data_IF_426268728782
#
_entry.id   IF_426268728782
#
_cell.length_a   1.000
_cell.length_b   1.000
_cell.length_c   1.000
_cell.angle_alpha   90.00
_cell.angle_beta   90.00
_cell.angle_gamma   90.00
#
_symmetry.space_group_name_H-M   'P 1'
#
loop_
_entity.id
_entity.type
_entity.pdbx_description
1 polymer ?
#
# COMPACT_ATOMS: atom_id res chain seq x y z
N UNK A 1 -47.21 9.55 11.50
CA UNK A 1 -45.84 10.40 11.84
C UNK A 1 -44.97 9.35 10.62
N UNK A 2 -44.12 10.11 10.52
CA UNK A 2 -43.15 9.85 8.84
C UNK A 2 -41.93 9.14 9.46
N UNK A 3 -41.17 8.21 9.36
CA UNK A 3 -39.91 7.68 9.85
C UNK A 3 -38.78 8.23 9.08
N UNK A 4 -38.78 9.35 8.44
CA UNK A 4 -37.09 9.14 7.78
C UNK A 4 -37.00 11.00 7.47
N UNK A 5 -37.62 11.35 8.75
CA UNK A 5 -36.24 13.07 8.94
C UNK A 5 -35.43 13.12 10.36
N UNK A 6 -34.16 12.14 9.81
CA UNK A 6 -33.47 12.92 11.02
C UNK A 6 -33.18 13.78 10.63
N UNK A 7 -33.90 15.11 11.12
CA UNK A 7 -33.03 16.63 11.30
C UNK A 7 -32.22 16.71 12.38
N UNK A 8 -30.46 16.61 12.24
CA UNK A 8 -29.61 16.58 13.05
C UNK A 8 -29.39 17.79 12.71
N UNK A 9 -29.72 18.90 13.27
CA UNK A 9 -29.99 20.78 13.40
C UNK A 9 -28.72 21.17 14.28
N UNK A 10 -27.86 20.45 15.15
CA UNK A 10 -26.84 20.39 16.12
C UNK A 10 -25.62 19.70 16.33
N UNK A 11 -24.63 20.25 16.10
CA UNK A 11 -23.68 19.23 16.78
C UNK A 11 -23.38 18.68 17.71
N UNK A 12 -24.26 19.17 18.70
CA UNK A 12 -24.06 18.39 19.88
C UNK A 12 -25.13 17.05 19.97
N UNK A 13 -26.36 16.99 18.96
CA UNK A 13 -26.81 16.16 18.80
C UNK A 13 -26.29 14.92 18.08
N UNK A 14 -25.53 15.41 17.47
CA UNK A 14 -24.23 14.30 16.84
C UNK A 14 -23.48 13.97 17.91
N UNK A 15 -22.66 14.43 18.61
CA UNK A 15 -22.16 13.78 19.76
C UNK A 15 -23.05 13.09 20.82
N UNK A 16 -24.77 13.16 20.94
CA UNK A 16 -25.42 12.37 21.71
C UNK A 16 -25.82 10.73 20.76
N UNK A 17 -26.05 11.05 19.19
CA UNK A 17 -26.19 10.26 18.51
C UNK A 17 -25.30 9.18 18.37
N UNK A 18 -23.97 9.57 18.35
CA UNK A 18 -22.38 8.86 17.97
C UNK A 18 -22.43 8.38 19.66
N UNK A 19 -22.67 8.65 20.74
CA UNK A 19 -22.73 8.01 22.56
C UNK A 19 -24.22 7.07 22.50
N UNK A 20 -25.13 6.95 21.42
CA UNK A 20 -25.66 6.63 21.47
C UNK A 20 -25.73 4.94 20.65
N UNK A 21 -24.48 4.85 19.71
CA UNK A 21 -24.26 4.29 18.88
C UNK A 21 -23.11 3.14 19.69
N UNK A 22 -23.23 1.81 19.92
CA UNK A 22 -22.58 0.77 20.94
C UNK A 22 -21.40 0.88 20.45
N UNK A 23 -20.22 1.10 21.65
CA UNK A 23 -19.23 1.14 21.36
C UNK A 23 -18.54 0.01 20.57
N UNK A 24 -17.25 0.56 19.75
CA UNK A 24 -16.74 -0.78 18.99
C UNK A 24 -15.82 -1.75 20.15
N UNK A 25 -16.18 -2.98 19.84
CA UNK A 25 -15.33 -4.05 21.22
C UNK A 25 -13.82 -3.39 20.97
N UNK A 26 -12.88 -3.39 21.81
CA UNK A 26 -11.53 -3.04 21.46
C UNK A 26 -10.80 -3.97 20.72
N UNK A 27 -11.23 -5.22 21.22
CA UNK A 27 -11.08 -6.38 20.65
C UNK A 27 -11.14 -6.75 19.26
N UNK A 28 -12.15 -6.16 19.02
CA UNK A 28 -12.37 -6.09 16.93
C UNK A 28 -11.57 -5.00 16.69
N UNK A 29 -11.11 -4.16 17.60
CA UNK A 29 -10.32 -3.02 16.79
C UNK A 29 -9.10 -3.79 16.68
N UNK A 30 -8.18 -3.89 17.70
CA UNK A 30 -7.36 -4.76 18.01
C UNK A 30 -6.64 -5.75 16.83
N UNK A 31 -8.11 -6.80 16.35
CA UNK A 31 -8.13 -7.91 15.47
C UNK A 31 -7.34 -7.26 14.16
N UNK A 32 -8.39 -5.62 13.70
CA UNK A 32 -7.84 -5.35 12.48
C UNK A 32 -6.97 -4.59 12.58
N UNK A 33 -6.17 -3.96 13.40
CA UNK A 33 -5.00 -3.41 13.50
C UNK A 33 -4.19 -4.68 13.00
N UNK A 34 -4.21 -6.14 14.04
CA UNK A 34 -3.64 -6.87 13.88
C UNK A 34 -3.22 -7.66 12.24
N UNK A 35 -4.79 -8.01 11.89
CA UNK A 35 -4.56 -7.76 10.67
C UNK A 35 -4.13 -7.49 9.50
N UNK A 36 -4.21 -6.23 9.68
CA UNK A 36 -3.59 -4.89 8.92
C UNK A 36 -1.73 -4.97 8.97
N UNK A 37 -1.67 -5.29 10.14
CA UNK A 37 0.14 -5.55 10.16
C UNK A 37 0.85 -6.52 9.53
N UNK A 38 0.32 -7.75 9.95
CA UNK A 38 0.26 -8.94 9.38
C UNK A 38 -0.11 -8.51 7.51
N UNK A 39 -1.21 -8.25 7.17
CA UNK A 39 -1.20 -7.95 5.89
C UNK A 39 -0.01 -7.27 4.93
N UNK A 40 0.26 -6.05 5.76
CA UNK A 40 1.29 -5.26 5.26
C UNK A 40 2.84 -6.00 5.25
N UNK A 41 3.34 -6.70 6.07
CA UNK A 41 4.27 -7.31 6.39
C UNK A 41 5.27 -6.99 7.17
N UNK A 42 4.44 -5.96 7.88
CA UNK A 42 5.10 -5.89 9.05
C UNK A 42 5.39 -6.71 10.61
N UNK A 43 6.31 -7.63 10.41
CA UNK A 43 6.38 -8.67 11.16
C UNK A 43 6.75 -8.04 12.77
N UNK A 44 7.48 -7.24 12.84
CA UNK A 44 7.92 -6.90 14.18
C UNK A 44 7.03 -6.17 15.08
N UNK A 45 6.40 -5.39 14.33
CA UNK A 45 5.15 -4.69 14.87
C UNK A 45 3.66 -5.15 15.42
N UNK A 46 3.56 -6.47 14.02
CA UNK A 46 2.70 -7.44 14.50
C UNK A 46 3.07 -8.22 15.91
N UNK A 47 4.35 -8.91 15.94
CA UNK A 47 4.44 -9.45 16.88
C UNK A 47 4.62 -8.69 18.07
N UNK A 48 5.23 -7.59 18.22
CA UNK A 48 4.82 -6.85 19.24
C UNK A 48 3.27 -6.31 19.92
N UNK A 49 2.75 -5.80 18.76
CA UNK A 49 1.11 -5.22 19.07
C UNK A 49 0.64 -6.70 19.54
N UNK A 50 0.53 -7.87 18.97
CA UNK A 50 0.13 -9.09 19.07
C UNK A 50 -0.01 -9.31 20.82
N UNK A 51 1.12 -9.80 20.80
CA UNK A 51 1.31 -9.67 22.75
C UNK A 51 1.21 -8.63 24.03
N UNK A 52 1.01 -7.27 23.06
CA UNK A 52 0.25 -6.19 24.51
C UNK A 52 -1.42 -6.43 24.08
N UNK A 53 -1.96 -6.36 22.59
CA UNK A 53 -3.02 -6.33 22.67
C UNK A 53 -3.94 -8.05 22.66
N UNK A 54 -3.18 -8.76 23.35
CA UNK A 54 -3.54 -10.48 23.78
C UNK A 54 -4.44 -11.27 22.76
N UNK A 55 -4.08 -10.82 21.29
CA UNK A 55 -4.71 -11.08 19.97
C UNK A 55 -3.96 -12.21 19.20
N UNK A 56 -4.42 -13.03 19.47
CA UNK A 56 -3.84 -14.67 18.63
C UNK A 56 -4.05 -14.67 17.22
N UNK A 57 -3.10 -13.95 16.09
CA UNK A 57 -3.22 -14.13 15.00
C UNK A 57 -3.80 -15.54 14.46
N UNK A 58 -4.57 -16.08 13.94
CA UNK A 58 -4.64 -17.30 12.89
C UNK A 58 -3.47 -17.04 11.46
N UNK A 59 -2.22 -17.09 11.67
CA UNK A 59 -1.31 -17.09 10.62
C UNK A 59 -0.16 -17.94 10.75
N UNK A 60 0.46 -18.72 9.90
CA UNK A 60 1.12 -19.86 9.22
C UNK A 60 2.33 -18.80 9.02
N UNK A 61 3.35 -18.75 10.41
CA UNK A 61 4.53 -18.41 10.87
C UNK A 61 5.63 -18.19 9.48
N UNK A 62 5.90 -19.63 8.99
CA UNK A 62 6.85 -19.84 7.69
C UNK A 62 6.18 -18.99 6.16
N UNK A 63 5.11 -19.24 5.41
CA UNK A 63 4.48 -18.07 4.84
C UNK A 63 4.95 -16.56 4.90
N UNK A 64 4.37 -16.49 6.37
CA UNK A 64 4.84 -14.99 6.84
C UNK A 64 6.07 -14.43 6.50
N UNK A 65 7.25 -15.75 7.19
CA UNK A 65 8.64 -14.56 7.20
C UNK A 65 8.83 -14.83 5.30
N UNK A 66 8.71 -15.99 4.86
CA UNK A 66 9.15 -15.74 3.31
C UNK A 66 8.48 -14.57 2.79
N UNK A 67 7.24 -14.02 3.05
CA UNK A 67 6.60 -12.66 2.48
C UNK A 67 7.48 -11.58 3.01
N UNK A 68 7.62 -11.28 4.38
CA UNK A 68 8.21 -10.42 5.03
C UNK A 68 9.91 -10.58 4.40
N UNK A 69 10.29 -10.93 4.28
CA UNK A 69 11.30 -11.03 3.33
C UNK A 69 11.66 -10.97 1.93
N UNK A 70 10.44 -11.04 1.36
CA UNK A 70 10.49 -10.29 -0.03
C UNK A 70 10.16 -8.87 0.05
N UNK A 71 9.10 -8.85 1.07
CA UNK A 71 9.14 -6.87 1.08
C UNK A 71 10.09 -6.20 1.88
N UNK A 72 10.98 -6.79 2.58
CA UNK A 72 12.19 -5.99 3.27
C UNK A 72 13.32 -5.79 1.77
N UNK A 73 13.57 -7.48 1.16
CA UNK A 73 14.35 -7.37 -0.25
C UNK A 73 13.76 -6.11 -1.70
N UNK A 74 12.79 -5.73 -1.43
CA UNK A 74 12.24 -4.47 -2.11
C UNK A 74 12.32 -3.58 -1.53
N UNK A 75 12.35 -3.46 -0.29
CA UNK A 75 12.16 -2.23 0.32
C UNK A 75 13.93 -1.77 0.90
N UNK A 76 14.76 -2.89 0.35
CA UNK A 76 16.31 -2.39 0.13
C UNK A 76 16.71 -1.97 -0.98
N UNK A 77 15.74 -1.90 -1.72
CA UNK A 77 16.10 -1.79 -3.54
C UNK A 77 17.25 -3.13 -3.86
N UNK A 78 17.24 -4.40 -2.92
CA UNK A 78 17.35 -5.50 -4.04
C UNK A 78 16.45 -6.04 -4.92
N UNK A 79 16.30 -5.68 -6.07
CA UNK A 79 14.64 -6.13 -6.82
C UNK A 79 15.26 -7.21 -7.17
N UNK A 80 16.48 -7.37 -8.19
CA UNK A 80 16.74 -9.16 -8.60
C UNK A 80 16.48 -9.75 -7.42
N UNK A 81 16.90 -9.65 -6.30
CA UNK A 81 16.80 -11.14 -5.18
C UNK A 81 15.78 -11.10 -4.83
N UNK A 82 14.58 -9.67 -5.12
CA UNK A 82 13.51 -9.83 -4.67
C UNK A 82 12.48 -10.62 -5.83
N UNK A 83 12.82 -10.54 -6.99
CA UNK A 83 12.37 -11.52 -7.86
C UNK A 83 12.73 -13.02 -8.18
N UNK A 84 13.77 -13.26 -7.78
CA UNK A 84 14.32 -14.89 -7.27
C UNK A 84 13.78 -15.30 -5.96
N UNK A 85 13.64 -14.61 -5.08
CA UNK A 85 12.47 -14.75 -4.04
C UNK A 85 11.28 -15.14 -4.24
N UNK A 86 10.77 -14.26 -5.11
CA UNK A 86 9.46 -14.35 -5.52
C UNK A 86 9.28 -15.80 -5.92
N UNK A 87 10.08 -16.19 -7.27
CA UNK A 87 10.16 -17.38 -8.18
C UNK A 87 10.07 -18.56 -7.15
N UNK A 88 10.89 -18.09 -6.11
CA UNK A 88 11.28 -19.32 -5.21
C UNK A 88 9.94 -19.73 -4.43
N UNK A 89 9.08 -18.88 -4.24
CA UNK A 89 7.89 -18.86 -3.60
C UNK A 89 6.98 -19.28 -3.82
N UNK A 90 6.59 -18.41 -4.90
CA UNK A 90 5.11 -18.77 -6.24
C UNK A 90 5.64 -18.68 -7.44
N UNK A 91 6.40 -19.99 -7.48
CA UNK A 91 6.72 -19.84 -8.92
C UNK A 91 5.93 -20.04 -10.08
N UNK A 92 5.89 -18.91 -11.16
CA UNK A 92 5.35 -18.71 -12.27
C UNK A 92 4.52 -17.58 -11.84
N UNK A 93 4.48 -16.73 -10.74
CA UNK A 93 3.59 -15.67 -10.20
C UNK A 93 4.13 -14.38 -11.49
N UNK A 94 5.68 -14.25 -12.00
CA UNK A 94 6.30 -13.53 -12.32
C UNK A 94 6.15 -12.96 -13.75
N UNK A 95 5.43 -14.99 -14.76
CA UNK A 95 5.45 -15.21 -15.79
C UNK A 95 3.57 -14.83 -16.03
N UNK A 96 2.73 -15.13 -15.20
CA UNK A 96 1.71 -14.66 -14.85
C UNK A 96 1.22 -13.18 -14.91
N UNK A 97 2.33 -12.50 -14.44
CA UNK A 97 1.94 -10.72 -13.81
C UNK A 97 2.90 -10.24 -14.78
N UNK A 98 3.12 -9.95 -16.44
CA UNK A 98 4.03 -9.09 -16.80
C UNK A 98 3.98 -7.57 -16.25
N UNK A 99 3.30 -7.20 -15.65
CA UNK A 99 3.05 -5.91 -15.22
C UNK A 99 4.12 -5.65 -14.28
N UNK A 100 3.49 -6.82 -12.94
CA UNK A 100 4.59 -7.00 -12.35
C UNK A 100 5.91 -7.33 -12.34
N UNK A 101 5.94 -8.00 -13.43
CA UNK A 101 7.62 -8.30 -13.39
C UNK A 101 8.27 -7.12 -14.43
N UNK A 102 7.69 -6.23 -15.27
CA UNK A 102 8.15 -4.84 -15.83
C UNK A 102 8.57 -3.75 -14.27
N UNK A 103 7.93 -3.98 -13.56
CA UNK A 103 7.69 -2.80 -12.42
C UNK A 103 9.29 -3.46 -11.24
N UNK A 104 9.10 -4.64 -11.63
CA UNK A 104 10.67 -5.06 -10.49
C UNK A 104 12.03 -4.84 -11.45
N UNK A 105 11.66 -4.87 -12.54
CA UNK A 105 13.02 -4.99 -13.95
C UNK A 105 13.19 -3.09 -13.69
N UNK A 106 12.21 -2.47 -13.69
CA UNK A 106 12.04 -0.97 -13.69
C UNK A 106 12.62 -0.86 -11.91
N UNK A 107 12.32 -1.15 -10.99
CA UNK A 107 12.88 -0.99 -10.36
C UNK A 107 14.68 -0.98 -9.53
N UNK A 108 14.57 -2.42 -10.51
CA UNK A 108 15.89 -2.53 -10.34
C UNK A 108 17.01 -1.15 -11.50
N UNK A 109 16.35 -0.77 -12.34
CA UNK A 109 17.12 0.46 -13.18
C UNK A 109 17.02 1.70 -12.43
N UNK A 110 16.04 1.78 -11.88
CA UNK A 110 15.59 2.61 -10.65
C UNK A 110 17.00 2.99 -9.57
N UNK A 111 17.26 2.03 -9.16
CA UNK A 111 18.32 1.85 -8.07
C UNK A 111 19.64 2.04 -8.85
N UNK A 112 19.89 1.12 -10.08
CA UNK A 112 21.27 1.90 -10.41
C UNK A 112 21.44 3.36 -10.57
N UNK A 113 20.48 3.39 -11.21
CA UNK A 113 20.32 5.65 -11.31
C UNK A 113 20.75 5.78 -10.33
N UNK A 114 20.00 5.45 -8.93
CA UNK A 114 20.16 6.05 -7.39
C UNK A 114 21.80 5.65 -7.15
N UNK A 115 22.18 4.97 -7.19
CA UNK A 115 23.68 4.49 -7.10
C UNK A 115 24.57 5.28 -8.09
N UNK A 116 24.29 6.29 -8.99
CA UNK A 116 25.26 6.69 -9.82
C UNK A 116 25.67 5.95 -10.85
N UNK A 117 25.44 4.42 -11.55
CA UNK A 117 26.34 3.92 -11.95
C UNK A 117 24.98 3.65 -13.52
N UNK A 118 25.73 4.63 -14.31
CA UNK A 118 25.04 5.72 -15.38
C UNK A 118 25.52 4.14 -16.35
N UNK A 119 26.30 3.63 -16.84
CA UNK A 119 27.43 2.57 -17.60
C UNK A 119 26.13 1.42 -17.28
N UNK A 120 25.95 1.01 -16.49
CA UNK A 120 25.08 -0.16 -15.85
C UNK A 120 23.76 -0.12 -16.02
N UNK A 121 23.26 1.05 -15.49
CA UNK A 121 21.85 1.43 -15.95
C UNK A 121 21.32 1.57 -17.40
N UNK A 122 22.49 2.01 -18.24
CA UNK A 122 22.62 1.79 -19.64
C UNK A 122 22.50 0.35 -20.23
N UNK A 123 23.48 -0.20 -19.83
CA UNK A 123 24.08 -1.78 -20.22
C UNK A 123 22.36 -2.75 -19.86
N UNK A 124 22.09 -2.36 -18.70
CA UNK A 124 20.69 -3.29 -17.66
C UNK A 124 19.77 -2.70 -18.88
N UNK A 125 19.22 -1.55 -18.79
CA UNK A 125 17.84 -1.03 -19.55
C UNK A 125 18.31 -2.07 -21.31
N UNK A 126 19.20 -1.96 -21.75
CA UNK A 126 19.50 -2.54 -23.01
C UNK A 126 19.25 -4.03 -23.42
N UNK A 127 19.59 -4.79 -21.94
CA UNK A 127 19.90 -5.97 -21.86
C UNK A 127 18.66 -6.58 -21.25
N UNK A 128 17.64 -6.32 -20.72
CA UNK A 128 16.38 -6.70 -20.30
C UNK A 128 15.22 -6.66 -21.14
N UNK A 129 14.63 -8.23 -20.95
CA UNK A 129 13.52 -8.34 -21.77
C UNK A 129 12.81 -7.54 -21.01
N UNK A 130 12.08 -6.41 -21.37
CA UNK A 130 11.46 -5.91 -20.84
C UNK A 130 9.76 -6.73 -21.44
N UNK A 131 9.42 -6.89 -20.45
CA UNK A 131 7.67 -7.74 -20.65
C UNK A 131 6.23 -7.04 -20.98
N UNK A 132 6.53 -5.81 -20.58
CA UNK A 132 5.73 -4.84 -21.00
C UNK A 132 5.82 -3.34 -22.26
N UNK A 133 6.89 -2.94 -22.27
CA UNK A 133 7.54 -1.91 -22.62
C UNK A 133 6.92 -1.63 -23.73
N UNK A 134 7.03 -2.95 -24.67
CA UNK A 134 6.56 -2.58 -26.17
C UNK A 134 5.41 -2.82 -26.44
N UNK A 135 4.20 -3.09 -25.37
CA UNK A 135 3.00 -3.88 -25.54
C UNK A 135 1.86 -2.75 -25.34
N UNK A 136 1.80 -1.75 -24.44
CA UNK A 136 0.63 -0.40 -23.87
C UNK A 136 1.79 0.85 -23.66
N UNK A 137 0.94 1.51 -24.05
CA UNK A 137 1.39 3.03 -23.75
C UNK A 137 1.90 3.37 -23.01
N UNK A 138 1.09 3.18 -22.09
CA UNK A 138 1.17 3.64 -20.33
C UNK A 138 2.81 2.80 -20.09
N UNK A 139 3.20 1.25 -20.06
CA UNK A 139 4.65 1.08 -20.01
C UNK A 139 5.66 1.93 -20.52
N UNK A 140 5.57 2.58 -21.68
CA UNK A 140 6.39 3.14 -22.56
C UNK A 140 6.52 4.71 -21.86
N UNK A 141 5.70 5.16 -21.39
CA UNK A 141 5.36 6.18 -20.27
C UNK A 141 6.36 6.30 -19.34
N UNK A 142 6.42 5.14 -18.36
CA UNK A 142 6.79 4.70 -17.42
C UNK A 142 8.22 4.58 -17.58
N UNK A 143 8.63 3.74 -18.75
CA UNK A 143 10.04 3.82 -19.04
C UNK A 143 10.93 5.09 -19.44
N UNK A 144 10.12 5.76 -20.37
CA UNK A 144 10.37 7.73 -20.62
C UNK A 144 10.83 8.29 -19.28
N UNK A 145 10.04 7.97 -18.05
CA UNK A 145 10.17 8.93 -17.19
C UNK A 145 11.19 9.03 -16.20
N UNK A 146 11.57 7.17 -15.91
CA UNK A 146 12.58 6.51 -15.64
C UNK A 146 14.19 6.98 -16.27
N UNK A 147 14.22 6.95 -17.79
CA UNK A 147 15.17 7.15 -18.63
C UNK A 147 15.62 8.59 -18.45
N UNK A 148 14.13 9.38 -18.45
CA UNK A 148 14.29 10.94 -18.13
C UNK A 148 15.88 11.42 -16.65
N UNK A 149 15.77 10.31 -15.83
CA UNK A 149 16.40 10.80 -14.62
C UNK A 149 17.80 11.02 -15.48
N UNK A 150 17.97 9.96 -16.35
CA UNK A 150 19.51 10.04 -16.60
C UNK A 150 20.05 11.33 -17.37
N UNK A 151 19.21 11.98 -17.81
CA UNK A 151 19.21 13.41 -18.68
C UNK A 151 19.79 14.52 -17.62
N UNK A 152 19.20 14.28 -16.43
CA UNK A 152 19.48 15.40 -14.99
C UNK A 152 20.56 14.91 -14.68
N UNK A 153 21.73 16.36 -13.99
CA UNK A 153 22.71 15.81 -13.33
C UNK A 153 22.46 15.57 -12.28
N UNK A 154 21.48 15.41 -11.53
CA UNK A 154 21.25 15.34 -10.07
C UNK A 154 19.64 14.99 -10.55
N UNK A 155 19.61 13.30 -10.50
CA UNK A 155 18.23 12.62 -10.91
C UNK A 155 17.35 13.19 -9.59
N UNK A 156 17.24 13.41 -8.38
CA UNK A 156 16.49 13.55 -7.73
C UNK A 156 15.90 15.39 -7.80
N UNK A 157 16.88 15.93 -8.41
CA UNK A 157 15.70 17.24 -9.09
C UNK A 157 15.75 17.45 -10.41
N UNK A 158 15.07 15.93 -10.51
CA UNK A 158 14.39 15.83 -11.67
C UNK A 158 12.62 15.81 -11.78
N UNK A 159 12.19 16.37 -12.37
CA UNK A 159 10.75 16.27 -11.98
C UNK A 159 9.70 14.77 -12.14
N UNK A 160 11.15 14.16 -11.99
CA UNK A 160 10.44 12.76 -11.86
C UNK A 160 11.27 11.75 -10.65
N UNK A 161 11.72 13.32 -9.84
CA UNK A 161 12.18 12.34 -8.75
C UNK A 161 11.74 11.99 -7.86
N UNK A 162 10.75 12.09 -7.39
CA UNK A 162 9.54 10.81 -6.74
C UNK A 162 9.61 9.18 -6.57
N UNK A 163 10.15 8.89 -7.88
CA UNK A 163 10.74 7.32 -8.50
C UNK A 163 11.83 7.15 -7.82
N UNK A 164 12.99 7.93 -7.18
CA UNK A 164 14.19 7.46 -6.45
C UNK A 164 13.42 7.69 -4.76
N UNK A 165 12.56 8.09 -4.59
CA UNK A 165 12.23 8.34 -3.11
C UNK A 165 11.50 6.60 -2.58
N UNK A 166 11.57 6.69 -1.18
CA UNK A 166 11.41 5.36 -0.39
C UNK A 166 9.81 4.97 -0.75
N UNK A 167 8.76 6.11 -0.74
CA UNK A 167 7.61 5.90 -1.22
C UNK A 167 7.04 5.03 -2.51
N UNK A 168 8.42 5.05 -3.52
CA UNK A 168 8.08 4.21 -4.82
C UNK A 168 8.63 2.69 -4.47
N UNK A 169 9.50 2.34 -3.65
CA UNK A 169 10.06 0.86 -3.31
C UNK A 169 8.80 0.43 -2.28
N UNK A 170 7.79 1.35 -1.18
CA UNK A 170 6.77 0.60 -0.76
C UNK A 170 5.82 0.66 -1.37
N UNK A 171 5.63 0.81 -2.38
CA UNK A 171 4.32 0.55 -3.58
C UNK A 171 4.75 -0.44 -4.19
N UNK A 172 6.05 -0.61 -5.02
CA UNK A 172 6.62 -1.71 -5.79
C UNK A 172 6.12 -3.12 -4.49
N UNK A 173 6.44 -2.92 -3.07
CA UNK A 173 6.79 -4.18 -1.79
C UNK A 173 4.96 -4.46 -1.85
N UNK A 174 4.36 -3.44 -1.73
CA UNK A 174 2.72 -3.32 -1.58
C UNK A 174 2.22 -4.31 -2.24
N UNK A 175 2.56 -3.61 -4.08
CA UNK A 175 1.74 -4.18 -5.11
C UNK A 175 2.52 -5.84 -5.27
N UNK A 176 3.60 -6.45 -4.38
CA UNK A 176 4.11 -7.91 -4.62
C UNK A 176 3.46 -8.98 -3.53
N UNK A 177 2.99 -7.97 -2.58
CA UNK A 177 2.95 -8.83 -1.38
C UNK A 177 1.48 -9.14 -1.59
N UNK A 178 0.82 -8.14 -2.19
CA UNK A 178 -0.99 -8.15 -2.53
C UNK A 178 -1.07 -9.24 -3.23
N UNK A 179 -0.06 -9.63 -4.58
CA UNK A 179 -0.31 -10.48 -5.55
C UNK A 179 0.10 -12.21 -5.39
N UNK A 180 0.84 -12.13 -3.88
CA UNK A 180 1.50 -13.28 -3.50
C UNK A 180 0.38 -13.59 -2.26
N UNK A 181 -0.23 -12.69 -1.61
CA UNK A 181 -1.97 -13.04 -0.67
C UNK A 181 -2.85 -13.43 -1.96
N UNK A 182 -2.67 -12.84 -2.94
CA UNK A 182 -3.96 -13.45 -3.74
C UNK A 182 -3.79 -14.84 -4.32
N UNK A 183 -3.02 -14.87 -4.39
CA UNK A 183 -2.23 -16.49 -4.82
C UNK A 183 -2.30 -17.55 -4.13
N UNK A 184 -2.12 -17.08 -2.58
CA UNK A 184 -2.56 -17.99 -1.45
C UNK A 184 -3.86 -18.42 -1.36
N UNK A 185 -4.83 -17.43 -2.05
CA UNK A 185 -6.74 -17.45 -1.51
C UNK A 185 -6.10 -17.04 -0.41
N UNK A 186 -5.91 -15.95 0.44
CA UNK A 186 -5.77 -15.42 1.52
C UNK A 186 -6.58 -14.15 1.30
N UNK A 187 -7.64 -13.99 2.47
CA UNK A 187 -8.03 -12.23 2.23
C UNK A 187 -6.86 -10.87 2.38
N UNK A 188 -6.77 -10.49 1.47
CA UNK A 188 -6.39 -8.99 1.63
C UNK A 188 -6.04 -8.44 3.14
N UNK A 189 -5.40 -8.63 4.42
CA UNK A 189 -5.74 -7.67 5.00
C UNK A 189 -6.27 -6.52 5.12
N UNK A 190 -5.13 -5.66 4.63
CA UNK A 190 -5.20 -4.29 4.13
C UNK A 190 -6.38 -3.93 3.33
N UNK A 191 -6.88 -4.71 2.23
CA UNK A 191 -8.24 -4.29 2.28
C UNK A 191 -9.78 -3.90 3.09
N UNK A 192 -9.50 -4.47 4.62
CA UNK A 192 -10.58 -4.31 5.12
C UNK A 192 -10.44 -2.53 5.65
N UNK A 193 -9.02 -2.28 6.37
CA UNK A 193 -8.73 -0.95 7.03
C UNK A 193 -8.76 -0.24 5.63
N UNK A 194 -7.90 -0.14 4.73
CA UNK A 194 -8.84 0.62 3.30
C UNK A 194 -10.11 0.71 2.96
N UNK A 195 -10.70 -0.43 3.41
CA UNK A 195 -12.50 -0.14 3.09
C UNK A 195 -13.19 0.76 3.93
N UNK A 196 -12.25 0.88 5.29
CA UNK A 196 -13.07 1.41 5.94
C UNK A 196 -12.69 2.96 6.25
N UNK A 197 -11.89 2.80 5.92
CA UNK A 197 -10.97 4.38 5.17
C UNK A 197 -11.76 4.98 3.89
N UNK A 198 -12.07 4.26 2.79
CA UNK A 198 -13.04 4.51 1.87
C UNK A 198 -14.59 4.94 2.08
N UNK A 199 -14.73 4.08 2.86
CA UNK A 199 -16.37 4.28 3.74
C UNK A 199 -16.00 5.27 4.18
N UNK A 200 -15.68 5.61 5.23
CA UNK A 200 -15.63 7.14 6.10
C UNK A 200 -15.41 8.40 5.04
N UNK A 201 -14.81 8.41 4.26
CA UNK A 201 -14.76 9.55 3.55
C UNK A 201 -15.89 9.31 2.29
N UNK A 202 -16.43 8.84 2.00
CA UNK A 202 -17.71 8.40 0.85
C UNK A 202 -18.71 8.96 1.83
N UNK A 203 -18.82 8.41 3.52
CA UNK A 203 -19.84 9.09 4.20
C UNK A 203 -20.12 10.71 4.33
N UNK A 204 -18.84 11.01 4.79
CA UNK A 204 -18.47 12.58 4.51
C UNK A 204 -19.05 13.21 3.75
N UNK A 205 -18.97 12.45 2.67
CA UNK A 205 -19.18 13.54 1.05
C UNK A 205 -20.69 13.61 0.97
N UNK A 206 -21.18 12.55 1.06
CA UNK A 206 -22.16 11.93 1.27
C UNK A 206 -23.44 12.54 2.48
N UNK A 207 -22.67 13.22 3.31
CA UNK A 207 -23.00 14.03 4.34
C UNK A 207 -22.87 15.52 4.22
N UNK A 208 -22.42 15.38 3.67
CA UNK A 208 -22.43 17.14 3.27
C UNK A 208 -22.62 17.15 2.23
N UNK A 209 -23.26 16.27 0.84
CA UNK A 209 -24.21 16.64 -0.14
C UNK A 209 -25.73 16.92 0.21
N UNK A 210 -26.23 16.04 1.10
CA UNK A 210 -27.24 16.47 2.42
C UNK A 210 -27.55 17.43 2.98
N UNK A 211 -26.35 18.50 3.00
CA UNK A 211 -26.25 19.55 3.78
C UNK A 211 -26.31 19.24 5.34
N UNK A 212 -26.20 17.83 6.04
CA UNK A 212 -26.21 18.27 7.24
C UNK A 212 -24.90 18.28 8.12
N UNK A 213 -25.18 18.78 9.04
CA UNK A 213 -24.12 19.19 10.21
C UNK A 213 -23.80 17.71 10.79
N UNK A 214 -22.32 17.45 10.33
CA UNK A 214 -21.49 16.29 11.08
C UNK A 214 -20.27 17.07 11.40
N UNK A 215 -19.38 16.20 12.24
CA UNK A 215 -18.18 16.23 12.58
C UNK A 215 -17.20 15.55 11.35
N UNK A 216 -16.27 16.55 10.92
CA UNK A 216 -15.76 15.86 9.68
C UNK A 216 -14.34 15.53 10.14
N UNK A 217 -13.78 15.29 9.69
CA UNK A 217 -12.47 14.37 10.38
C UNK A 217 -11.24 15.29 9.71
N UNK A 218 -10.03 15.72 10.05
CA UNK A 218 -9.46 16.40 9.56
C UNK A 218 -7.98 15.81 8.69
N UNK A 219 -7.47 14.96 9.58
CA UNK A 219 -6.60 14.17 9.30
C UNK A 219 -6.32 12.46 9.68
N UNK A 220 -6.34 11.51 9.14
CA UNK A 220 -6.72 9.73 9.29
C UNK A 220 -5.24 10.01 10.46
N UNK A 221 -4.13 10.91 10.05
CA UNK A 221 -2.77 10.78 10.27
C UNK A 221 -3.05 11.02 11.98
N UNK A 222 -3.40 12.00 12.35
CA UNK A 222 -3.62 12.71 13.89
C UNK A 222 -4.79 12.45 14.52
N UNK A 223 -6.29 11.48 13.82
CA UNK A 223 -6.73 11.68 13.87
C UNK A 223 -7.55 12.88 14.70
N UNK A 224 -7.74 13.92 14.32
CA UNK A 224 -8.28 15.49 14.51
C UNK A 224 -9.58 15.57 13.78
N UNK A 225 -10.28 16.12 14.25
CA UNK A 225 -11.88 16.43 14.26
C UNK A 225 -11.80 18.11 14.07
N UNK A 226 -12.37 18.53 12.96
CA UNK A 226 -13.18 19.85 12.86
C UNK A 226 -14.09 20.08 13.94
N UNK A 227 -14.16 20.85 14.69
CA UNK A 227 -15.43 21.39 15.38
C UNK A 227 -15.52 22.80 15.08
N UNK A 228 -16.57 22.82 13.92
CA UNK A 228 -16.71 24.33 13.53
C UNK A 228 -17.62 24.72 14.97
#
# INVERSE_FOLDING_TARGET
MNPNQLEVTAVKDWYQLLKAFPPIKKESMNKLIANYLIGAGFKDAADKFSREANVSPKVNDCAMDFRCRIIETIRNGNALEAMDLVESFAPGLLEDDHWMTFRLQQLQLIELIRAGSIEDALHYAQAVPWECAARTLEATHEMERTLALLAFPTPHASPFGVLLEQCHRDRVACTVNEAILRLAGQEQPTARMEQLFKLILWTEAELSKKQLQCIKLNSFAEATFKVE
#
